data_IF_936707762547
#
_entry.id   IF_936707762547
#
_cell.length_a   1.000
_cell.length_b   1.000
_cell.length_c   1.000
_cell.angle_alpha   90.00
_cell.angle_beta   90.00
_cell.angle_gamma   90.00
#
_symmetry.space_group_name_H-M   'P 1'
#
loop_
_entity.id
_entity.type
_entity.pdbx_description
1 polymer ?
#
# COMPACT_ATOMS: atom_id res chain seq x y z
N UNK A 1 -18.74 -0.39 14.56
CA UNK A 1 -18.40 0.49 14.56
C UNK A 1 -17.38 1.12 13.60
N UNK A 2 -17.35 2.44 13.27
CA UNK A 2 -16.79 3.08 12.45
C UNK A 2 -16.90 4.24 13.13
N UNK A 3 -15.33 4.69 13.10
CA UNK A 3 -14.79 6.06 13.58
C UNK A 3 -13.83 6.80 11.96
N UNK A 4 -14.06 7.63 12.09
CA UNK A 4 -14.10 8.92 11.33
C UNK A 4 -12.79 10.05 11.48
N UNK A 5 -11.69 10.13 10.82
CA UNK A 5 -10.84 11.48 11.28
C UNK A 5 -9.95 12.26 10.59
N UNK A 6 -10.34 13.48 10.26
CA UNK A 6 -9.87 14.11 9.03
C UNK A 6 -8.85 15.14 9.37
N UNK A 7 -7.52 14.88 9.05
CA UNK A 7 -6.49 15.77 8.77
C UNK A 7 -5.62 16.98 7.51
N UNK A 8 -6.89 17.69 7.92
CA UNK A 8 -6.55 18.60 5.99
C UNK A 8 -6.79 17.99 4.78
N UNK A 9 -5.86 17.42 4.30
CA UNK A 9 -6.10 16.42 2.78
C UNK A 9 -6.38 15.34 2.81
N UNK A 10 -6.70 14.54 4.46
CA UNK A 10 -6.66 13.24 4.48
C UNK A 10 -7.46 12.58 5.47
N UNK A 11 -8.42 11.61 4.65
CA UNK A 11 -9.65 10.86 5.55
C UNK A 11 -9.14 9.38 5.97
N UNK A 12 -8.96 9.07 7.45
CA UNK A 12 -8.90 7.46 8.06
C UNK A 12 -10.73 7.72 8.65
N UNK A 13 -10.42 6.82 7.90
CA UNK A 13 -11.89 5.40 8.07
C UNK A 13 -11.02 4.57 9.00
N UNK A 14 -11.97 4.15 10.36
CA UNK A 14 -11.48 3.41 10.84
C UNK A 14 -12.58 1.76 11.31
N UNK A 15 -12.76 1.03 11.28
CA UNK A 15 -13.53 -0.26 11.35
C UNK A 15 -12.94 -1.32 12.16
N UNK A 16 -13.71 -1.84 13.42
CA UNK A 16 -13.14 -2.73 14.11
C UNK A 16 -13.93 -3.82 14.29
N UNK A 17 -13.46 -5.54 14.63
CA UNK A 17 -14.21 -5.95 14.52
C UNK A 17 -13.41 -6.95 15.95
N UNK A 18 -13.90 -8.10 16.72
CA UNK A 18 -13.32 -8.40 17.38
C UNK A 18 -11.87 -8.91 17.22
N UNK A 19 -11.22 -9.39 15.94
CA UNK A 19 -9.79 -10.04 15.77
C UNK A 19 -9.06 -8.81 15.08
N UNK A 20 -9.92 -7.94 14.52
CA UNK A 20 -9.37 -7.12 12.95
C UNK A 20 -9.81 -5.91 13.51
N UNK A 21 -8.72 -4.93 13.00
CA UNK A 21 -9.31 -3.20 12.96
C UNK A 21 -8.68 -2.83 11.67
N UNK A 22 -9.32 -2.42 11.04
CA UNK A 22 -8.64 -1.97 9.42
C UNK A 22 -8.93 -0.64 9.58
N UNK A 23 -8.00 0.28 9.06
CA UNK A 23 -7.30 1.94 8.40
C UNK A 23 -7.61 1.88 7.24
N UNK A 24 -8.41 2.77 6.86
CA UNK A 24 -8.47 3.30 5.33
C UNK A 24 -8.74 4.55 4.93
N UNK A 25 -7.05 4.82 4.33
CA UNK A 25 -6.15 6.11 4.49
C UNK A 25 -7.01 6.47 2.85
N UNK A 26 -7.73 8.05 3.15
CA UNK A 26 -7.66 8.55 1.73
C UNK A 26 -7.65 9.99 1.26
N UNK A 27 -6.47 10.30 0.41
CA UNK A 27 -6.18 11.13 -0.03
C UNK A 27 -4.47 11.47 0.50
N UNK A 28 -3.84 12.79 1.03
CA UNK A 28 -2.62 13.33 0.82
C UNK A 28 -2.18 12.87 2.63
N UNK A 29 -0.87 12.35 2.30
CA UNK A 29 -0.26 12.47 3.49
C UNK A 29 0.78 13.30 3.66
N UNK A 30 0.58 14.21 4.35
CA UNK A 30 1.01 15.60 4.37
C UNK A 30 1.37 16.77 6.09
N UNK A 31 1.99 17.97 6.06
CA UNK A 31 1.78 18.64 7.38
C UNK A 31 0.59 18.63 8.04
N UNK A 32 -0.39 18.10 7.41
CA UNK A 32 -1.28 18.21 8.57
C UNK A 32 -1.95 17.15 9.22
N UNK A 33 -1.14 15.78 8.31
CA UNK A 33 -1.09 14.69 9.48
C UNK A 33 -0.36 14.74 10.53
N UNK A 34 -1.30 14.13 11.67
CA UNK A 34 -0.80 14.24 13.20
C UNK A 34 -0.86 12.73 13.34
N UNK A 35 0.46 11.74 13.34
CA UNK A 35 -0.05 10.31 14.15
C UNK A 35 -0.34 10.02 15.22
N UNK A 36 -0.51 11.24 16.33
CA UNK A 36 -0.71 11.11 17.38
C UNK A 36 -1.91 10.98 17.64
N UNK A 37 -2.35 11.85 16.76
CA UNK A 37 -4.20 11.66 17.21
C UNK A 37 -4.84 10.68 16.27
N UNK A 38 -3.99 9.79 16.19
CA UNK A 38 -4.68 8.18 15.27
C UNK A 38 -4.65 7.26 15.49
N UNK A 39 -6.00 6.53 16.15
CA UNK A 39 -6.33 5.90 18.02
C UNK A 39 -5.06 4.42 17.74
N UNK A 40 -4.22 4.01 18.70
CA UNK A 40 -3.91 2.68 18.78
C UNK A 40 -4.65 1.61 18.73
N UNK A 41 -4.83 0.96 18.18
CA UNK A 41 -6.45 -0.16 18.69
C UNK A 41 -5.52 -1.43 18.59
N UNK A 42 -5.34 -1.65 19.37
CA UNK A 42 -4.68 -3.52 19.75
C UNK A 42 -5.39 -4.52 18.88
N UNK A 43 -4.98 -5.05 18.17
CA UNK A 43 -5.87 -6.53 17.79
C UNK A 43 -4.48 -7.18 17.02
N UNK A 44 -5.33 -8.42 17.02
CA UNK A 44 -3.69 -10.07 16.35
C UNK A 44 -4.01 -9.09 14.72
N UNK A 45 -5.24 -8.87 14.03
CA UNK A 45 -4.59 -8.68 12.57
C UNK A 45 -5.32 -6.88 12.34
N UNK A 46 -4.20 -6.60 11.99
CA UNK A 46 -4.34 -5.02 11.90
C UNK A 46 -4.13 -5.01 9.92
N UNK A 47 -5.10 -4.31 9.39
CA UNK A 47 -5.39 -3.88 7.85
C UNK A 47 -5.07 -2.52 7.77
N UNK A 48 -4.21 -1.96 6.86
CA UNK A 48 -4.20 -0.51 5.90
C UNK A 48 -4.85 -0.44 4.43
N UNK A 49 -5.67 -0.12 4.69
CA UNK A 49 -6.25 0.17 3.04
C UNK A 49 -6.08 1.21 2.65
N UNK A 50 -4.95 1.15 1.05
CA UNK A 50 -3.87 2.31 0.66
C UNK A 50 -4.45 2.56 -0.70
N UNK A 51 -5.50 2.05 -1.28
CA UNK A 51 -5.56 1.92 -2.34
C UNK A 51 -5.83 3.74 -3.16
N UNK A 52 -6.38 4.80 -2.20
CA UNK A 52 -6.72 5.85 -2.20
C UNK A 52 -5.31 6.78 -1.71
N UNK A 53 -4.48 6.95 -1.09
CA UNK A 53 -3.38 7.43 -1.47
C UNK A 53 -2.68 8.20 -2.20
N UNK A 54 -2.64 9.19 -2.26
CA UNK A 54 -2.56 9.88 -3.85
C UNK A 54 -1.06 10.90 -3.51
N UNK A 55 -0.44 11.20 -2.34
CA UNK A 55 0.69 11.21 -2.49
C UNK A 55 1.24 11.77 -0.68
N UNK A 56 2.47 12.07 -0.49
CA UNK A 56 3.40 12.13 0.73
C UNK A 56 4.45 13.39 0.07
N UNK A 57 3.98 13.99 1.23
CA UNK A 57 4.90 15.11 1.29
C UNK A 57 6.50 14.44 2.63
N UNK A 58 7.44 15.66 2.87
CA UNK A 58 8.32 15.02 3.86
C UNK A 58 7.95 15.16 5.56
N UNK A 59 6.79 16.13 5.38
CA UNK A 59 6.57 16.23 7.09
C UNK A 59 5.30 14.70 6.95
N UNK A 60 4.45 14.64 5.65
CA UNK A 60 3.67 13.33 6.08
C UNK A 60 4.75 11.75 6.34
N UNK A 61 5.70 11.87 5.41
CA UNK A 61 6.37 10.65 5.64
C UNK A 61 7.03 10.26 6.95
N UNK A 62 7.62 11.42 8.08
CA UNK A 62 7.66 11.43 8.83
C UNK A 62 6.91 11.03 10.22
N UNK A 63 5.76 11.57 9.89
CA UNK A 63 4.48 11.30 10.74
C UNK A 63 3.94 9.65 10.24
N UNK A 64 4.07 9.37 9.18
CA UNK A 64 3.88 7.94 8.79
C UNK A 64 4.81 6.77 9.42
N UNK A 65 5.71 7.29 9.68
CA UNK A 65 6.84 6.43 10.13
C UNK A 65 6.77 5.93 11.37
N UNK A 66 6.56 7.12 12.00
CA UNK A 66 6.07 6.81 13.48
C UNK A 66 4.88 5.95 13.84
N UNK A 67 3.76 6.32 12.79
CA UNK A 67 2.62 5.79 12.41
C UNK A 67 2.89 4.40 12.65
N UNK A 68 3.61 4.00 11.78
CA UNK A 68 4.01 2.40 11.24
C UNK A 68 4.98 1.80 12.41
N UNK A 69 5.63 2.44 12.89
CA UNK A 69 6.40 2.01 13.99
C UNK A 69 5.32 1.46 15.23
N UNK A 70 4.47 2.13 15.43
CA UNK A 70 3.80 1.99 17.03
C UNK A 70 2.92 1.02 16.06
N UNK A 71 2.08 0.90 15.30
CA UNK A 71 0.79 -0.10 14.97
C UNK A 71 1.45 -0.91 14.70
N UNK A 72 2.48 -1.65 14.17
CA UNK A 72 3.59 -2.41 13.97
C UNK A 72 3.82 -3.50 14.85
N UNK A 73 3.81 -2.80 16.02
CA UNK A 73 4.07 -3.20 17.83
C UNK A 73 2.62 -4.02 18.58
N UNK A 74 1.43 -3.34 18.10
CA UNK A 74 0.20 -3.76 18.50
C UNK A 74 0.12 -5.09 17.57
N UNK A 75 0.23 -5.45 16.79
CA UNK A 75 -0.02 -6.59 15.73
C UNK A 75 0.31 -7.02 14.78
N UNK A 76 0.03 -7.90 14.13
CA UNK A 76 0.11 -8.32 12.47
C UNK A 76 -0.35 -7.03 11.51
N UNK A 77 0.47 -6.48 11.24
CA UNK A 77 0.73 -5.70 10.18
C UNK A 77 0.49 -5.89 8.40
N UNK A 78 -0.78 -5.68 8.03
CA UNK A 78 -0.81 -6.05 6.52
C UNK A 78 -1.17 -4.65 5.41
N UNK A 79 -0.44 -4.53 4.66
CA UNK A 79 -0.76 -3.51 4.07
C UNK A 79 -1.64 -3.87 2.68
N UNK A 80 -2.86 -3.41 2.45
CA UNK A 80 -3.63 -4.06 0.65
C UNK A 80 -4.27 -2.73 -0.16
N UNK A 81 -4.14 -3.45 -1.11
CA UNK A 81 -4.30 -2.44 -2.70
C UNK A 81 -3.70 -0.96 -2.25
N UNK A 82 -2.39 -1.42 -2.33
CA UNK A 82 -1.73 -0.24 -1.88
C UNK A 82 -1.51 0.57 -3.33
N UNK A 83 -2.08 2.10 -3.56
CA UNK A 83 -1.65 2.44 -4.38
C UNK A 83 -0.46 2.31 -4.90
N UNK A 84 0.10 3.20 -6.42
CA UNK A 84 1.14 2.90 -7.23
C UNK A 84 2.07 3.91 -6.26
N UNK A 85 1.61 5.29 -5.80
CA UNK A 85 2.33 6.17 -5.08
C UNK A 85 2.72 5.83 -3.47
N UNK A 86 1.86 4.65 -3.05
CA UNK A 86 2.88 3.82 -1.71
C UNK A 86 3.76 2.95 -1.79
N UNK A 87 3.50 2.18 -3.01
CA UNK A 87 4.58 1.37 -3.67
C UNK A 87 5.77 2.12 -3.48
N UNK A 88 5.61 3.32 -4.49
CA UNK A 88 7.26 4.13 -4.92
C UNK A 88 7.42 4.50 -3.41
N UNK A 89 6.58 5.16 -2.33
CA UNK A 89 7.00 5.38 -0.95
C UNK A 89 7.72 4.20 -0.12
N UNK A 90 7.92 3.19 -0.30
CA UNK A 90 8.17 1.68 0.61
C UNK A 90 9.40 1.95 -0.52
N UNK A 91 9.44 2.03 -1.68
CA UNK A 91 11.03 2.02 -2.40
C UNK A 91 11.55 2.62 -2.03
N UNK A 92 11.06 4.09 -2.21
CA UNK A 92 11.99 4.82 -1.47
C UNK A 92 12.49 5.11 0.03
N UNK A 93 11.43 4.81 0.94
CA UNK A 93 11.73 5.14 2.29
C UNK A 93 11.44 3.62 2.90
N UNK A 94 12.21 2.11 2.78
CA UNK A 94 11.50 1.08 3.22
C UNK A 94 11.08 1.13 5.06
N UNK A 95 11.31 2.19 5.44
CA UNK A 95 11.12 2.18 7.35
C UNK A 95 9.34 2.65 6.72
N UNK A 96 9.07 3.19 5.76
CA UNK A 96 7.68 3.33 5.29
C UNK A 96 6.48 2.00 5.55
N UNK A 97 7.28 0.75 5.66
CA UNK A 97 6.12 -0.49 5.75
C UNK A 97 6.63 -0.64 6.86
N UNK A 98 7.66 -0.54 7.75
CA UNK A 98 8.33 -1.37 8.52
C UNK A 98 7.93 -2.79 8.83
N UNK A 99 7.30 -3.10 10.21
CA UNK A 99 7.57 -4.64 10.32
C UNK A 99 5.87 -5.28 9.33
N UNK A 100 5.29 -4.43 8.55
CA UNK A 100 4.46 -4.86 8.05
C UNK A 100 4.47 -5.71 6.31
N UNK A 101 3.67 -6.01 5.85
CA UNK A 101 4.03 -6.95 4.48
C UNK A 101 2.53 -6.43 3.45
N UNK A 102 2.65 -6.33 2.04
CA UNK A 102 2.38 -6.20 1.42
C UNK A 102 1.23 -7.37 0.77
N UNK A 103 -0.29 -7.08 0.82
CA UNK A 103 -0.72 -8.37 0.70
C UNK A 103 -1.18 -8.12 -1.07
N UNK A 104 -1.76 -6.63 -1.47
CA UNK A 104 -1.82 -6.28 -2.57
C UNK A 104 -1.88 -5.36 -2.85
N UNK A 105 -1.16 -4.95 -4.07
CA UNK A 105 -0.89 -3.14 -4.37
C UNK A 105 -1.43 -2.96 -6.08
N UNK A 106 -1.37 -1.68 -6.69
CA UNK A 106 -1.52 -1.47 -8.10
C UNK A 106 -0.49 -1.32 -8.67
N UNK A 107 -0.20 -2.18 -9.70
CA UNK A 107 0.96 -1.67 -10.49
C UNK A 107 0.61 -0.72 -11.79
N UNK A 108 1.41 0.16 -12.25
CA UNK A 108 1.21 0.28 -13.89
C UNK A 108 1.26 -0.14 -14.71
N UNK A 109 0.39 0.37 -15.65
CA UNK A 109 0.39 -0.45 -16.78
C UNK A 109 -0.13 0.21 -18.45
N UNK A 110 -0.01 -0.15 -19.43
CA UNK A 110 0.29 1.37 -20.33
C UNK A 110 -0.66 0.32 -21.81
N UNK A 111 -1.79 0.64 -22.35
CA UNK A 111 -1.84 -0.23 -23.71
C UNK A 111 -2.14 1.05 -24.81
N UNK A 112 -1.88 0.85 -26.04
CA UNK A 112 -1.92 1.67 -27.02
C UNK A 112 -3.46 2.41 -27.36
N UNK A 113 -4.50 1.33 -26.83
CA UNK A 113 -5.99 1.56 -27.26
C UNK A 113 -6.47 2.55 -26.18
N UNK A 114 -5.83 2.90 -24.74
CA UNK A 114 -6.72 3.47 -24.13
C UNK A 114 -5.62 4.31 -23.08
N UNK A 115 -4.38 4.04 -23.42
CA UNK A 115 -3.24 5.13 -22.80
C UNK A 115 -3.03 3.68 -21.22
N UNK A 116 -2.98 4.53 -20.15
CA UNK A 116 -2.54 3.84 -18.81
C UNK A 116 -3.45 3.48 -17.91
N UNK A 117 -3.33 2.28 -17.36
CA UNK A 117 -4.07 1.51 -16.27
C UNK A 117 -3.64 1.25 -15.30
N UNK A 118 -3.85 1.30 -14.22
CA UNK A 118 -3.30 0.65 -13.27
C UNK A 118 -3.80 -1.13 -12.85
N UNK A 119 -3.39 -1.80 -12.67
CA UNK A 119 -3.84 -3.39 -12.40
C UNK A 119 -3.63 -3.87 -10.98
N UNK A 120 -4.31 -3.99 -10.38
CA UNK A 120 -4.06 -5.15 -8.78
C UNK A 120 -3.52 -6.37 -9.22
N UNK A 121 -2.32 -6.04 -8.43
CA UNK A 121 -1.83 -7.62 -8.08
C UNK A 121 -1.78 -7.95 -6.75
N UNK A 122 -2.34 -9.55 -6.76
CA UNK A 122 -2.49 -10.12 -5.65
C UNK A 122 -0.81 -10.57 -5.28
N UNK A 123 -0.28 -10.65 -4.27
CA UNK A 123 1.08 -10.87 -4.24
C UNK A 123 1.51 -12.13 -3.88
N UNK A 124 0.66 -12.95 -3.33
CA UNK A 124 0.02 -14.71 -2.71
C UNK A 124 0.33 -14.89 -4.36
N UNK A 125 -0.46 -14.74 -5.02
CA UNK A 125 -0.70 -15.54 -6.68
C UNK A 125 0.54 -14.91 -7.46
N UNK A 126 1.23 -14.30 -7.07
CA UNK A 126 2.69 -14.00 -8.25
C UNK A 126 3.96 -13.60 -7.35
N UNK A 127 3.87 -14.91 -6.33
CA UNK A 127 5.02 -14.38 -5.52
C UNK A 127 6.90 -14.75 -6.17
N UNK A 128 6.63 -15.76 -6.85
CA UNK A 128 7.61 -16.44 -7.96
C UNK A 128 7.74 -14.56 -8.80
N UNK A 129 7.23 -14.42 -9.39
CA UNK A 129 7.28 -13.50 -10.61
C UNK A 129 8.01 -11.99 -9.78
N UNK A 130 6.95 -11.82 -8.22
CA UNK A 130 7.29 -10.80 -7.86
C UNK A 130 9.41 -10.72 -7.03
N UNK A 131 9.35 -11.99 -6.51
CA UNK A 131 10.58 -12.42 -6.20
C UNK A 131 12.07 -12.31 -7.12
N UNK A 132 10.95 -12.42 -8.49
CA UNK A 132 12.19 -12.29 -9.71
C UNK A 132 11.97 -10.59 -10.09
N UNK A 133 11.66 -10.08 -9.91
CA UNK A 133 11.19 -8.30 -10.31
C UNK A 133 10.61 -8.43 -11.83
N UNK A 134 9.27 -9.09 -11.69
CA UNK A 134 8.98 -9.77 -13.28
C UNK A 134 7.48 -9.21 -12.78
N UNK A 135 7.27 -7.97 -13.86
CA UNK A 135 6.07 -8.14 -14.10
C UNK A 135 4.78 -8.87 -14.44
N UNK A 136 3.89 -9.44 -13.66
CA UNK A 136 2.73 -10.01 -14.17
C UNK A 136 1.97 -9.63 -15.77
N UNK A 137 1.49 -10.40 -16.29
CA UNK A 137 0.94 -10.50 -17.45
C UNK A 137 -0.06 -10.01 -16.80
N UNK A 138 -0.76 -9.11 -17.96
CA UNK A 138 -2.44 -8.27 -18.43
C UNK A 138 -2.59 -8.39 -19.78
N UNK A 139 -3.84 -8.82 -20.44
CA UNK A 139 -4.62 -8.56 -21.54
C UNK A 139 -5.33 -7.52 -21.36
N UNK A 140 -5.36 -6.60 -22.32
CA UNK A 140 -6.36 -4.89 -22.31
C UNK A 140 -7.76 -5.50 -22.24
N UNK A 141 -8.60 -5.34 -21.77
CA UNK A 141 -9.76 -5.51 -21.20
C UNK A 141 -10.72 -4.68 -22.92
N UNK A 142 -10.17 -3.89 -23.23
CA UNK A 142 -10.51 -3.10 -24.33
C UNK A 142 -10.68 -4.02 -26.05
N UNK A 143 -9.12 -4.07 -25.96
CA UNK A 143 -8.34 -4.17 -27.42
C UNK A 143 -7.98 -6.51 -27.38
N UNK A 144 -7.74 -6.29 -25.78
CA UNK A 144 -7.02 -7.75 -26.01
C UNK A 144 -5.67 -8.30 -25.79
N UNK A 145 -5.14 -6.99 -26.42
CA UNK A 145 -3.85 -6.87 -26.51
C UNK A 145 -2.78 -7.16 -25.24
N UNK A 146 -1.64 -7.57 -25.23
CA UNK A 146 -1.18 -8.10 -23.40
C UNK A 146 -0.74 -6.42 -23.50
N UNK A 147 -1.07 -5.72 -22.04
CA UNK A 147 -0.38 -4.98 -21.66
C UNK A 147 0.88 -4.75 -21.51
N UNK A 148 1.54 -3.12 -21.29
CA UNK A 148 2.84 -2.84 -21.34
C UNK A 148 3.15 -2.67 -19.82
N UNK A 149 4.30 -3.04 -19.05
CA UNK A 149 3.99 -2.71 -18.04
C UNK A 149 4.90 -1.29 -18.10
N UNK A 150 4.28 -0.08 -17.30
CA UNK A 150 4.69 1.02 -17.58
C UNK A 150 5.21 1.79 -15.98
N UNK A 151 6.57 1.22 -16.03
CA UNK A 151 8.04 1.23 -14.88
C UNK A 151 9.14 0.62 -15.12
N UNK A 152 10.31 0.39 -14.54
CA UNK A 152 11.19 -0.28 -14.37
C UNK A 152 11.34 -1.03 -13.23
N UNK A 153 10.86 -2.43 -14.05
CA UNK A 153 10.45 -3.83 -12.90
C UNK A 153 11.68 -4.03 -11.96
N UNK A 154 12.75 -3.61 -11.90
CA UNK A 154 13.52 -3.96 -11.34
C UNK A 154 13.65 -2.61 -10.07
N UNK A 155 12.92 -1.63 -10.26
CA UNK A 155 13.04 -0.20 -9.26
C UNK A 155 11.80 -0.45 -8.76
N UNK A 156 10.82 -0.99 -9.55
CA UNK A 156 9.39 -1.33 -9.02
C UNK A 156 9.20 -1.94 -8.07
N UNK A 157 8.80 -3.49 -8.19
CA UNK A 157 9.70 -4.67 -7.66
C UNK A 157 10.28 -4.61 -6.40
N UNK A 158 11.12 -3.49 -5.88
CA UNK A 158 12.24 -3.26 -5.26
C UNK A 158 11.86 -4.25 -3.93
N UNK A 159 10.30 -3.27 -3.20
CA UNK A 159 10.05 -3.86 -2.07
C UNK A 159 9.83 -5.30 -2.03
N UNK A 160 9.71 -6.13 -3.16
CA UNK A 160 9.41 -7.58 -3.21
C UNK A 160 10.75 -8.25 -2.09
N UNK A 161 11.66 -7.55 -1.80
CA UNK A 161 13.00 -7.97 -1.40
C UNK A 161 12.46 -8.71 0.17
N UNK A 162 11.87 -7.60 0.98
CA UNK A 162 11.48 -7.26 2.15
C UNK A 162 9.96 -7.52 2.58
N UNK A 163 9.28 -6.97 1.74
CA UNK A 163 7.93 -6.84 2.16
C UNK A 163 6.70 -7.77 1.93
N UNK A 164 7.30 -8.84 1.33
CA UNK A 164 6.55 -9.87 1.15
C UNK A 164 5.84 -10.97 2.31
N UNK A 165 4.88 -11.48 2.38
CA UNK A 165 4.63 -11.99 3.67
C UNK A 165 5.66 -13.08 3.64
N UNK A 166 6.37 -13.38 4.58
CA UNK A 166 6.86 -14.65 5.38
C UNK A 166 6.00 -15.99 5.01
N UNK A 167 6.65 -16.71 4.62
CA UNK A 167 6.48 -17.77 5.07
C UNK A 167 5.95 -18.63 6.10
N UNK A 168 4.72 -18.78 6.45
CA UNK A 168 4.61 -19.44 8.31
C UNK A 168 4.71 -21.00 8.26
#
# INVERSE_FOLDING_TARGET
>A
MSDKIEFGNLTIEIVQSDTEVQYRFVGDVDEHFRQKDVPRIKKPNITFLLEEINNFNSCGIREWIYLIRDIGEMGKLKFTRCSVTMIDQINMVPDSLGKGYVESFYAPYFCQCGGEVNRLIDVSKNLDQLQNKQAPEFNCENCGKTLEFDALEESYFLFAEGALPKAS
#
